data_IF_307592809171
#
_entry.id   IF_307592809171
#
_cell.length_a   1.000
_cell.length_b   1.000
_cell.length_c   1.000
_cell.angle_alpha   90.00
_cell.angle_beta   90.00
_cell.angle_gamma   90.00
#
_symmetry.space_group_name_H-M   'P 1'
#
loop_
_entity.id
_entity.type
_entity.pdbx_description
1 polymer ?
#
# COMPACT_ATOMS: atom_id res chain seq x y z
N UNK A 1 -18.96 14.73 -25.99
CA UNK A 1 -18.05 14.43 -26.91
C UNK A 1 -16.76 15.29 -26.16
N UNK A 2 -15.54 14.86 -26.08
CA UNK A 2 -14.76 15.46 -25.65
C UNK A 2 -13.39 16.00 -26.92
N UNK A 3 -13.39 17.08 -27.84
CA UNK A 3 -12.42 16.96 -28.94
C UNK A 3 -10.91 16.59 -27.74
N UNK A 4 -10.25 15.64 -27.94
CA UNK A 4 -9.08 14.81 -27.52
C UNK A 4 -7.97 15.85 -28.38
N UNK A 5 -7.37 16.90 -27.88
CA UNK A 5 -6.78 17.74 -29.00
C UNK A 5 -5.32 16.46 -29.58
N UNK A 6 -5.42 16.55 -30.56
CA UNK A 6 -4.93 15.27 -30.77
C UNK A 6 -3.26 15.83 -31.01
N UNK A 7 -2.05 15.17 -30.16
CA UNK A 7 -1.17 15.24 -30.23
C UNK A 7 -0.40 14.80 -31.98
N UNK A 8 0.49 15.81 -32.11
CA UNK A 8 0.92 15.80 -33.87
C UNK A 8 1.58 14.34 -34.15
N UNK A 9 1.73 13.73 -34.91
CA UNK A 9 2.08 12.72 -35.66
C UNK A 9 3.72 12.83 -35.84
N UNK A 10 4.18 11.65 -35.96
CA UNK A 10 5.90 11.82 -36.43
C UNK A 10 6.05 12.41 -37.66
N UNK A 11 5.49 12.34 -39.06
CA UNK A 11 5.33 13.41 -39.46
C UNK A 11 4.76 14.54 -39.96
N UNK A 12 3.76 14.81 -39.25
CA UNK A 12 3.58 16.30 -38.99
C UNK A 12 4.20 16.82 -38.12
N UNK A 13 5.11 16.21 -37.27
CA UNK A 13 6.47 17.32 -36.34
C UNK A 13 7.93 17.11 -37.75
N UNK A 14 8.12 16.33 -38.28
CA UNK A 14 9.01 16.35 -39.27
C UNK A 14 8.86 17.47 -39.87
N UNK A 15 7.72 17.40 -40.52
CA UNK A 15 7.21 18.61 -41.61
C UNK A 15 7.26 20.28 -40.97
N UNK A 16 6.68 20.20 -39.69
CA UNK A 16 6.11 21.66 -38.66
C UNK A 16 7.94 21.64 -38.32
N UNK A 17 9.15 21.19 -38.69
CA UNK A 17 10.64 21.15 -38.19
C UNK A 17 11.46 20.98 -39.12
N UNK A 18 10.84 21.07 -40.66
CA UNK A 18 12.16 20.70 -41.38
C UNK A 18 12.78 22.03 -41.78
N UNK A 19 13.82 21.59 -41.94
CA UNK A 19 14.81 22.86 -42.36
C UNK A 19 15.88 22.37 -43.13
N UNK A 20 16.69 23.39 -43.23
CA UNK A 20 17.77 23.12 -44.34
C UNK A 20 18.91 22.91 -43.15
N UNK A 21 19.59 21.43 -43.68
CA UNK A 21 20.51 20.90 -42.90
C UNK A 21 20.26 19.33 -42.31
N UNK A 22 21.47 18.72 -41.94
CA UNK A 22 21.44 17.35 -41.67
C UNK A 22 20.43 16.90 -40.38
N UNK A 23 19.19 16.66 -40.53
CA UNK A 23 18.43 16.15 -39.31
C UNK A 23 18.82 15.15 -38.12
N UNK A 24 19.59 14.32 -39.20
CA UNK A 24 20.49 13.39 -38.64
C UNK A 24 21.56 13.55 -37.99
N UNK A 25 22.48 14.71 -37.62
CA UNK A 25 23.07 15.32 -36.42
C UNK A 25 23.13 16.04 -36.24
N UNK A 26 21.65 16.17 -35.36
CA UNK A 26 21.27 17.34 -34.66
C UNK A 26 20.51 16.61 -33.30
N UNK A 27 20.72 17.55 -32.09
CA UNK A 27 19.78 16.82 -31.39
C UNK A 27 18.21 16.73 -30.95
N UNK A 28 17.31 17.31 -32.17
CA UNK A 28 16.03 17.02 -32.77
C UNK A 28 16.33 15.59 -32.62
N UNK A 29 16.94 14.51 -32.93
CA UNK A 29 16.99 13.32 -33.24
C UNK A 29 16.38 12.76 -31.99
N UNK A 30 16.41 13.08 -30.38
CA UNK A 30 16.21 12.27 -29.72
C UNK A 30 14.56 12.79 -29.40
N UNK A 31 13.89 13.75 -29.94
CA UNK A 31 12.80 13.94 -29.62
C UNK A 31 11.89 13.27 -30.79
N UNK A 32 12.58 13.06 -31.79
CA UNK A 32 11.86 11.93 -32.79
C UNK A 32 12.11 10.67 -32.49
N UNK A 33 12.73 9.88 -31.79
CA UNK A 33 12.81 8.84 -31.05
C UNK A 33 11.83 8.96 -29.82
N UNK A 34 12.09 9.89 -29.30
CA UNK A 34 10.69 9.98 -27.61
C UNK A 34 9.21 9.61 -28.61
N UNK A 35 9.31 10.38 -29.69
CA UNK A 35 7.53 10.48 -30.06
C UNK A 35 7.17 9.30 -31.18
N UNK A 36 8.50 8.93 -31.29
CA UNK A 36 8.33 7.31 -31.94
C UNK A 36 7.79 6.07 -31.50
N UNK A 37 8.95 6.15 -30.13
CA UNK A 37 8.86 5.16 -29.03
C UNK A 37 7.14 5.20 -28.64
N UNK A 38 6.68 6.63 -27.99
CA UNK A 38 5.08 6.85 -27.73
C UNK A 38 4.21 6.12 -28.66
N UNK A 39 4.21 6.35 -30.30
CA UNK A 39 3.60 5.57 -31.02
C UNK A 39 3.36 4.40 -31.53
N UNK A 40 4.71 3.84 -30.91
CA UNK A 40 5.09 1.99 -30.48
C UNK A 40 4.12 1.42 -29.51
N UNK A 41 3.49 2.29 -28.54
CA UNK A 41 2.75 1.58 -27.60
C UNK A 41 1.45 1.33 -27.75
N UNK A 42 1.19 -0.21 -27.41
CA UNK A 42 -0.07 -0.14 -27.40
C UNK A 42 -1.07 0.60 -26.80
N UNK A 43 -2.56 1.25 -27.12
CA UNK A 43 -3.42 1.97 -26.14
C UNK A 43 -3.48 1.41 -24.46
N UNK A 44 -3.48 -0.07 -24.48
CA UNK A 44 -3.65 -0.53 -22.99
C UNK A 44 -2.71 -0.02 -22.19
N UNK A 45 -1.24 0.36 -22.51
CA UNK A 45 -0.30 0.33 -21.88
C UNK A 45 -0.31 1.94 -21.61
N UNK A 46 -1.12 1.98 -20.31
CA UNK A 46 -1.54 3.31 -20.40
C UNK A 46 -0.48 4.04 -19.51
N UNK A 47 0.19 3.44 -18.56
CA UNK A 47 1.09 3.77 -17.12
C UNK A 47 2.51 3.56 -18.83
N UNK A 48 2.87 3.13 -19.37
CA UNK A 48 4.49 3.19 -20.29
C UNK A 48 4.26 4.33 -21.11
N UNK A 49 2.66 4.37 -21.56
CA UNK A 49 2.49 5.32 -22.60
C UNK A 49 2.59 7.31 -21.38
N UNK A 50 2.88 7.81 -20.37
CA UNK A 50 2.41 8.39 -19.48
C UNK A 50 4.35 8.39 -19.64
N UNK A 51 4.94 7.43 -18.97
CA UNK A 51 6.39 7.87 -19.44
C UNK A 51 7.01 8.32 -20.60
N UNK A 52 6.34 7.50 -21.50
CA UNK A 52 6.40 7.96 -22.88
C UNK A 52 6.65 9.57 -23.17
N UNK A 53 5.46 10.21 -22.92
CA UNK A 53 5.02 11.72 -22.95
C UNK A 53 6.15 12.70 -21.99
N UNK A 54 6.30 11.62 -21.06
CA UNK A 54 7.29 12.66 -20.24
C UNK A 54 8.79 12.66 -21.05
N UNK A 55 9.17 11.27 -21.41
CA UNK A 55 10.17 11.57 -22.15
C UNK A 55 9.94 12.98 -23.54
N UNK A 56 9.07 12.85 -24.06
CA UNK A 56 8.93 13.97 -25.00
C UNK A 56 8.82 14.81 -24.13
N UNK A 57 8.80 15.59 -23.40
CA UNK A 57 8.23 16.38 -22.76
C UNK A 57 9.97 16.81 -22.68
N UNK A 58 10.61 16.20 -21.90
CA UNK A 58 12.07 16.26 -21.37
C UNK A 58 12.55 16.61 -22.86
N UNK A 59 12.82 15.73 -23.71
CA UNK A 59 13.59 15.72 -25.23
C UNK A 59 13.30 16.97 -25.38
N UNK A 60 12.19 17.68 -25.49
CA UNK A 60 11.50 18.89 -26.43
C UNK A 60 12.17 20.06 -25.50
N UNK A 61 12.04 19.53 -24.12
CA UNK A 61 12.95 20.89 -23.38
C UNK A 61 14.22 20.78 -23.47
N UNK A 62 14.77 19.77 -22.90
CA UNK A 62 16.47 19.98 -23.55
C UNK A 62 16.57 20.28 -24.84
N UNK A 63 16.27 19.73 -26.04
CA UNK A 63 15.88 20.78 -27.32
C UNK A 63 16.47 22.32 -27.28
N UNK A 64 15.05 22.42 -26.57
CA UNK A 64 14.52 23.96 -27.03
C UNK A 64 16.16 25.13 -26.08
N UNK A 65 16.22 24.26 -24.46
CA UNK A 65 17.70 24.82 -23.86
C UNK A 65 18.36 25.04 -24.63
N UNK A 66 18.94 23.93 -25.01
CA UNK A 66 20.13 23.88 -26.32
C UNK A 66 20.09 24.43 -27.42
N UNK A 67 19.08 25.26 -27.57
CA UNK A 67 18.99 26.20 -28.78
C UNK A 67 18.35 27.72 -28.29
N UNK A 68 18.90 28.13 -27.15
CA UNK A 68 18.35 29.57 -26.49
C UNK A 68 18.53 30.74 -26.72
N UNK A 69 19.65 30.78 -28.39
CA UNK A 69 19.38 31.68 -29.14
C UNK A 69 18.55 31.67 -29.89
N UNK A 70 17.73 30.96 -29.61
CA UNK A 70 16.81 30.30 -30.82
C UNK A 70 16.83 29.11 -32.07
N UNK A 71 16.17 29.34 -32.99
CA UNK A 71 16.39 27.94 -33.89
C UNK A 71 15.24 28.18 -34.94
N UNK A 72 15.32 27.27 -35.75
CA UNK A 72 14.25 27.09 -36.81
C UNK A 72 13.17 26.40 -36.76
N UNK A 73 13.44 25.25 -35.58
CA UNK A 73 12.74 23.98 -35.12
C UNK A 73 12.14 24.30 -33.81
N UNK A 74 12.79 25.64 -32.81
CA UNK A 74 12.12 25.35 -31.64
C UNK A 74 10.73 25.65 -31.44
N UNK A 75 9.79 26.38 -32.53
CA UNK A 75 8.14 26.67 -32.25
C UNK A 75 7.76 25.32 -32.67
N UNK A 76 8.34 24.39 -33.04
CA UNK A 76 7.80 23.18 -33.69
C UNK A 76 7.83 21.92 -32.24
N UNK A 77 8.80 22.08 -31.64
CA UNK A 77 9.55 21.51 -30.41
C UNK A 77 8.79 22.26 -29.35
N UNK A 78 8.80 23.12 -29.03
CA UNK A 78 7.87 23.76 -28.37
C UNK A 78 5.82 23.52 -27.96
N UNK A 79 5.19 23.12 -29.21
CA UNK A 79 4.34 22.75 -29.39
C UNK A 79 3.79 21.30 -29.09
N UNK A 80 4.97 20.37 -29.43
CA UNK A 80 4.74 19.16 -29.39
C UNK A 80 5.09 19.06 -28.23
N UNK A 81 6.13 19.54 -26.87
CA UNK A 81 6.44 19.13 -25.98
C UNK A 81 4.78 19.94 -25.23
N UNK A 82 4.29 20.80 -25.37
CA UNK A 82 2.80 21.62 -24.76
C UNK A 82 1.66 20.33 -25.22
N UNK A 83 1.98 19.88 -26.37
CA UNK A 83 0.89 19.15 -27.17
C UNK A 83 1.22 16.94 -26.16
N UNK A 84 2.31 17.38 -25.54
CA UNK A 84 2.56 15.90 -24.73
C UNK A 84 2.30 16.07 -23.46
N UNK A 85 2.64 17.29 -22.66
CA UNK A 85 2.34 17.73 -21.38
C UNK A 85 0.62 17.70 -21.00
N UNK A 86 -0.01 18.30 -22.53
CA UNK A 86 -1.48 18.19 -22.03
C UNK A 86 -1.83 16.77 -22.81
N UNK A 87 -1.59 15.86 -23.13
CA UNK A 87 -1.87 14.18 -23.05
C UNK A 87 -2.17 13.36 -21.80
N UNK A 88 -0.72 14.19 -21.31
CA UNK A 88 -0.81 13.44 -19.59
C UNK A 88 -1.85 13.36 -18.69
N UNK A 89 -2.39 14.49 -18.48
CA UNK A 89 -3.54 14.89 -18.28
C UNK A 89 -5.10 14.09 -19.00
N UNK A 90 -4.84 13.58 -19.91
CA UNK A 90 -5.83 12.82 -20.60
C UNK A 90 -6.30 10.88 -20.64
N UNK A 91 -5.00 10.75 -20.02
CA UNK A 91 -4.73 9.22 -19.93
C UNK A 91 -5.82 9.04 -18.81
N UNK A 92 -6.48 7.62 -18.94
CA UNK A 92 -7.25 7.23 -17.83
C UNK A 92 -6.24 6.75 -16.68
N UNK A 93 -6.72 7.61 -15.08
CA UNK A 93 -5.74 7.48 -14.12
C UNK A 93 -5.87 6.36 -13.67
N UNK A 94 -7.04 5.28 -13.45
CA UNK A 94 -7.05 4.06 -13.29
C UNK A 94 -6.37 3.13 -13.79
N UNK A 95 -5.92 3.10 -15.22
CA UNK A 95 -5.48 2.46 -15.99
C UNK A 95 -4.15 2.96 -16.01
N UNK A 96 -3.54 3.75 -15.45
CA UNK A 96 -2.55 4.10 -15.54
C UNK A 96 -1.68 3.76 -13.83
N UNK A 97 -2.75 3.62 -12.81
CA UNK A 97 -2.54 3.15 -11.69
C UNK A 97 -2.26 1.32 -11.93
N UNK A 98 -3.03 1.01 -12.29
CA UNK A 98 -2.83 -0.12 -12.48
C UNK A 98 -1.85 -1.07 -13.46
N UNK A 99 -1.49 -0.30 -14.55
CA UNK A 99 -0.43 -0.53 -15.66
C UNK A 99 1.07 -0.25 -14.91
N UNK A 100 1.07 0.91 -14.26
CA UNK A 100 2.70 1.18 -13.59
C UNK A 100 2.55 0.33 -12.30
N UNK A 101 1.29 -0.39 -11.25
CA UNK A 101 1.50 -1.21 -10.53
C UNK A 101 1.71 -2.92 -11.43
N UNK A 102 1.64 -2.95 -12.72
CA UNK A 102 2.52 -3.86 -13.27
C UNK A 102 3.73 -4.19 -13.21
N UNK A 103 3.98 -2.87 -14.06
CA UNK A 103 5.78 -1.97 -14.28
C UNK A 103 6.42 -2.97 -12.91
N UNK A 104 6.21 -2.18 -11.68
CA UNK A 104 6.27 -2.63 -10.53
C UNK A 104 6.16 -3.84 -10.02
N UNK A 105 5.71 -4.69 -10.51
CA UNK A 105 5.81 -6.36 -10.10
C UNK A 105 6.75 -7.02 -10.93
N UNK A 106 7.06 -5.80 -12.17
CA UNK A 106 7.70 -6.99 -13.00
C UNK A 106 9.33 -6.72 -12.61
N UNK A 107 9.71 -5.46 -12.13
CA UNK A 107 10.96 -4.71 -11.67
C UNK A 107 11.33 -5.97 -10.80
N UNK A 108 10.22 -6.04 -9.18
CA UNK A 108 10.44 -6.87 -8.41
C UNK A 108 10.91 -8.05 -8.84
N UNK A 109 10.35 -8.74 -9.43
CA UNK A 109 10.02 -9.97 -10.32
C UNK A 109 11.78 -10.20 -10.69
N UNK A 110 12.61 -9.14 -11.21
CA UNK A 110 14.04 -8.92 -12.23
C UNK A 110 14.66 -8.62 -10.85
N UNK A 111 14.22 -8.65 -9.07
CA UNK A 111 15.41 -8.15 -8.72
C UNK A 111 15.65 -6.97 -8.46
N UNK A 112 15.42 -6.11 -8.94
CA UNK A 112 15.07 -4.65 -9.17
C UNK A 112 14.51 -3.38 -8.17
N UNK A 113 15.37 -2.44 -7.53
CA UNK A 113 14.45 -1.68 -6.15
C UNK A 113 13.96 -0.83 -7.09
N UNK A 114 12.63 -0.87 -6.90
CA UNK A 114 11.56 0.01 -7.86
C UNK A 114 11.92 1.43 -6.95
N UNK A 115 12.54 1.66 -5.94
CA UNK A 115 12.65 3.28 -5.42
C UNK A 115 13.82 3.79 -5.94
N UNK A 116 14.52 3.19 -6.83
CA UNK A 116 15.99 3.93 -7.55
C UNK A 116 15.61 3.98 -8.77
N UNK A 117 14.36 3.86 -9.19
CA UNK A 117 13.70 4.00 -10.58
C UNK A 117 13.95 5.70 -11.12
N UNK A 118 14.52 6.10 -11.85
CA UNK A 118 14.45 7.54 -11.89
C UNK A 118 13.25 8.56 -12.31
N UNK A 119 12.49 7.30 -12.80
CA UNK A 119 11.03 7.70 -13.89
C UNK A 119 10.20 8.05 -12.39
N UNK A 120 10.07 7.38 -11.04
CA UNK A 120 9.51 6.88 -10.05
C UNK A 120 7.95 6.61 -9.93
N UNK A 121 8.22 5.22 -10.36
CA UNK A 121 6.74 4.35 -10.80
C UNK A 121 5.85 4.92 -9.53
N UNK A 122 6.31 4.52 -8.36
CA UNK A 122 5.17 4.24 -7.23
C UNK A 122 5.21 5.82 -7.01
N UNK A 123 5.83 6.80 -7.08
CA UNK A 123 5.33 8.69 -6.87
C UNK A 123 4.35 8.60 -8.12
N UNK A 124 4.36 7.95 -9.31
CA UNK A 124 3.28 8.22 -10.41
C UNK A 124 1.87 7.60 -10.43
N UNK A 125 2.32 6.31 -9.77
CA UNK A 125 0.82 5.28 -9.64
C UNK A 125 0.35 6.37 -7.97
N UNK A 126 1.10 6.95 -7.20
CA UNK A 126 0.65 7.47 -5.79
C UNK A 126 -1.00 8.82 -6.80
N UNK A 127 0.10 9.51 -7.85
CA UNK A 127 -0.56 10.49 -8.37
C UNK A 127 -1.79 10.17 -8.93
N UNK A 128 -1.36 8.78 -10.05
CA UNK A 128 -2.76 8.41 -10.71
C UNK A 128 -3.87 8.07 -9.58
N UNK A 129 -3.68 7.53 -8.84
CA UNK A 129 -4.61 7.29 -7.94
C UNK A 129 -5.18 8.36 -7.38
N UNK A 130 -4.73 9.38 -7.05
CA UNK A 130 -5.39 10.56 -6.18
C UNK A 130 -6.49 11.15 -7.41
N UNK A 131 -6.43 11.03 -8.85
CA UNK A 131 -6.53 11.51 -9.94
C UNK A 131 -8.04 10.68 -10.33
N UNK A 132 -8.09 9.16 -9.51
CA UNK A 132 -9.79 8.91 -9.87
C UNK A 132 -10.77 9.30 -9.06
N UNK A 133 -12.10 9.34 -9.67
CA UNK A 133 -12.79 9.91 -8.91
C UNK A 133 -13.36 8.51 -8.04
N UNK A 134 -13.96 9.20 -6.74
CA UNK A 134 -14.12 8.32 -5.37
C UNK A 134 -14.83 7.38 -5.78
N UNK A 135 -15.56 7.22 -6.19
CA UNK A 135 -16.62 6.42 -6.29
C UNK A 135 -15.69 5.23 -7.54
N UNK A 136 -15.17 5.46 -8.44
CA UNK A 136 -14.16 4.41 -9.14
C UNK A 136 -13.14 3.83 -8.15
N UNK A 137 -12.63 4.83 -7.22
CA UNK A 137 -11.38 4.30 -6.33
C UNK A 137 -12.37 3.22 -5.67
N UNK A 138 -13.15 3.55 -5.07
CA UNK A 138 -13.74 2.38 -4.17
C UNK A 138 -13.72 1.26 -5.26
N UNK A 139 -14.48 1.25 -5.78
CA UNK A 139 -14.69 -0.06 -7.16
C UNK A 139 -12.85 -0.70 -7.26
N UNK A 140 -12.14 0.37 -7.52
CA UNK A 140 -10.61 -0.14 -8.02
C UNK A 140 -10.28 -0.91 -6.93
N UNK A 141 -10.42 -0.51 -5.44
CA UNK A 141 -10.17 -0.83 -4.45
C UNK A 141 -10.72 -2.11 -4.08
N UNK A 142 -12.09 -2.29 -4.16
CA UNK A 142 -12.76 -3.40 -4.19
C UNK A 142 -11.98 -4.50 -4.85
N UNK A 143 -11.51 -4.76 -6.26
CA UNK A 143 -11.12 -5.43 -7.09
C UNK A 143 -10.02 -6.06 -6.26
N UNK A 144 -9.35 -5.27 -5.71
CA UNK A 144 -7.85 -5.93 -4.79
C UNK A 144 -7.98 -6.43 -3.74
N UNK A 145 -9.29 -5.94 -3.19
CA UNK A 145 -9.77 -6.91 -1.89
C UNK A 145 -10.12 -8.36 -2.50
N UNK A 146 -10.79 -8.42 -3.34
CA UNK A 146 -11.37 -9.45 -4.39
C UNK A 146 -10.25 -10.19 -4.48
N UNK A 147 -8.78 -9.27 -4.87
CA UNK A 147 -7.55 -10.49 -5.52
C UNK A 147 -6.76 -11.04 -4.12
N UNK A 148 -6.81 -10.36 -3.04
CA UNK A 148 -6.47 -10.89 -1.77
C UNK A 148 -7.37 -11.91 -1.49
N UNK A 149 -8.32 -11.86 -1.41
CA UNK A 149 -9.60 -13.50 -1.56
C UNK A 149 -8.90 -14.15 -1.81
N UNK A 150 -8.83 -14.05 -3.52
CA UNK A 150 -8.70 -15.26 -4.19
C UNK A 150 -7.48 -15.73 -4.03
N UNK A 151 -6.38 -15.35 -3.48
CA UNK A 151 -5.30 -15.80 -3.01
C UNK A 151 -5.48 -17.29 -2.04
N UNK A 152 -6.04 -17.28 -1.64
CA UNK A 152 -6.79 -18.28 -0.95
C UNK A 152 -7.41 -19.71 -1.57
N UNK A 153 -7.41 -19.25 -3.03
CA UNK A 153 -7.49 -20.46 -3.64
C UNK A 153 -6.29 -21.12 -4.50
N UNK A 154 -5.17 -20.45 -4.04
CA UNK A 154 -3.83 -20.86 -4.46
C UNK A 154 -3.44 -21.86 -3.54
N UNK A 155 -3.10 -23.30 -4.10
CA UNK A 155 -2.51 -24.60 -3.38
C UNK A 155 -1.14 -24.62 -2.69
N UNK A 156 -0.70 -23.27 -3.11
CA UNK A 156 0.32 -22.97 -2.61
C UNK A 156 1.01 -22.13 -0.89
N UNK A 157 -0.27 -21.64 -1.02
CA UNK A 157 -0.35 -21.04 0.90
C UNK A 157 0.14 -21.67 1.52
N UNK A 158 0.40 -21.38 2.16
CA UNK A 158 0.93 -22.00 3.56
C UNK A 158 -0.69 -21.90 4.48
N UNK A 159 -1.12 -22.88 5.51
CA UNK A 159 -2.39 -23.16 6.18
C UNK A 159 -2.43 -21.92 6.84
N UNK A 160 -1.51 -21.08 7.80
CA UNK A 160 -1.83 -20.40 8.56
C UNK A 160 -1.78 -18.78 7.88
N UNK A 161 -1.60 -18.73 6.47
CA UNK A 161 -1.58 -17.40 5.66
C UNK A 161 -3.63 -17.98 5.10
N UNK A 162 -3.90 -18.81 4.93
CA UNK A 162 -4.68 -19.11 3.97
C UNK A 162 -5.65 -18.75 5.37
N UNK A 163 -5.49 -19.24 6.86
CA UNK A 163 -6.73 -19.01 7.71
C UNK A 163 -7.26 -17.56 8.07
N UNK A 164 -5.77 -16.86 8.02
CA UNK A 164 -5.26 -15.55 7.97
C UNK A 164 -6.18 -14.77 7.05
N UNK A 165 -6.29 -15.11 5.35
CA UNK A 165 -7.06 -14.41 4.76
C UNK A 165 -8.76 -14.56 4.62
N UNK A 166 -8.94 -15.81 5.42
CA UNK A 166 -10.36 -16.27 5.93
C UNK A 166 -10.92 -15.24 6.74
N UNK A 167 -10.30 -15.01 7.60
CA UNK A 167 -10.68 -14.34 9.04
C UNK A 167 -10.91 -12.76 8.31
N UNK A 168 -9.98 -12.43 7.14
CA UNK A 168 -9.67 -10.82 6.76
C UNK A 168 -11.59 -10.76 5.77
N UNK A 169 -11.34 -11.75 4.74
CA UNK A 169 -12.27 -11.72 4.20
C UNK A 169 -13.79 -11.89 5.06
N UNK A 170 -14.00 -12.61 6.04
CA UNK A 170 -14.99 -12.01 6.69
C UNK A 170 -15.19 -10.75 7.56
N UNK A 171 -14.99 -10.38 7.70
CA UNK A 171 -14.75 -8.81 8.00
C UNK A 171 -14.99 -7.78 6.52
N UNK A 172 -14.39 -8.00 5.94
CA UNK A 172 -13.96 -7.24 4.41
C UNK A 172 -15.38 -6.54 4.28
N UNK A 173 -16.56 -7.02 4.45
CA UNK A 173 -17.90 -6.21 3.73
C UNK A 173 -18.59 -5.48 5.14
N UNK A 174 -17.58 -5.21 6.24
CA UNK A 174 -17.52 -4.16 6.78
C UNK A 174 -17.64 -2.85 7.06
N UNK A 175 -16.46 -3.08 5.97
CA UNK A 175 -15.36 -1.56 4.96
C UNK A 175 -16.48 -0.80 4.01
N UNK A 176 -17.24 -0.04 4.08
CA UNK A 176 -18.32 0.42 3.50
C UNK A 176 -17.76 1.78 2.76
N UNK A 177 -16.20 1.93 2.45
CA UNK A 177 -15.66 3.33 2.31
C UNK A 177 -14.09 2.54 1.88
N UNK A 178 -13.52 2.83 0.39
CA UNK A 178 -12.44 3.04 0.58
C UNK A 178 -11.64 4.22 -0.53
N UNK A 179 -11.00 5.29 0.24
CA UNK A 179 -10.55 6.66 -0.34
C UNK A 179 -9.48 6.87 -0.16
N UNK A 180 -8.83 7.54 -1.01
CA UNK A 180 -7.53 7.82 -0.90
C UNK A 180 -7.19 8.53 -0.13
N UNK A 181 -6.00 8.84 1.48
CA UNK A 181 -6.29 9.97 2.61
C UNK A 181 -6.48 11.22 1.41
N UNK A 182 -7.23 12.20 2.20
CA UNK A 182 -7.36 13.68 2.19
C UNK A 182 -7.02 14.30 3.21
N UNK A 183 -5.58 14.52 3.30
CA UNK A 183 -5.34 15.52 4.41
C UNK A 183 -4.36 15.07 5.45
N UNK A 184 -4.21 13.68 5.76
CA UNK A 184 -3.91 13.04 6.97
C UNK A 184 -3.22 11.80 6.07
N UNK A 185 -2.86 10.64 7.52
CA UNK A 185 -2.12 9.40 7.24
C UNK A 185 -3.53 8.17 6.86
N UNK A 186 -2.68 7.20 6.01
CA UNK A 186 -3.28 6.26 5.76
C UNK A 186 -3.50 5.52 7.11
N UNK A 187 -4.80 4.70 6.65
CA UNK A 187 -5.59 3.86 8.03
C UNK A 187 -6.51 3.41 7.74
N UNK A 188 -7.38 2.62 8.67
CA UNK A 188 -8.59 2.43 9.41
C UNK A 188 -9.11 3.66 10.04
N UNK A 189 -10.81 3.63 9.73
CA UNK A 189 -11.33 4.68 10.42
C UNK A 189 -12.61 4.13 11.24
N UNK A 190 -13.32 4.09 12.08
CA UNK A 190 -14.75 3.41 12.77
C UNK A 190 -15.30 4.92 12.88
N UNK A 191 -16.34 4.60 11.60
CA UNK A 191 -17.70 5.80 12.33
C UNK A 191 -18.38 5.17 13.22
N UNK A 192 -18.65 6.12 14.66
CA UNK A 192 -19.08 5.34 15.50
C UNK A 192 -20.52 5.92 15.39
N UNK A 193 -20.89 6.49 14.47
CA UNK A 193 -22.13 6.84 14.43
C UNK A 193 -23.08 6.72 13.34
N UNK A 194 -22.67 5.41 12.85
CA UNK A 194 -23.50 4.24 11.59
C UNK A 194 -24.88 4.32 12.04
N UNK A 195 -25.89 4.89 11.08
CA UNK A 195 -27.48 4.99 11.20
C UNK A 195 -28.10 3.82 11.02
N UNK A 196 -27.07 2.13 11.25
CA UNK A 196 -27.88 1.08 11.60
C UNK A 196 -27.78 0.29 12.95
N UNK A 197 -26.06 0.76 14.21
CA UNK A 197 -26.25 0.22 14.85
C UNK A 197 -25.09 -0.95 14.25
N UNK A 198 -24.39 -1.56 13.33
CA UNK A 198 -23.44 -1.82 12.65
C UNK A 198 -22.37 -0.80 12.43
N UNK A 199 -21.24 -1.51 13.12
CA UNK A 199 -19.65 -0.66 13.01
C UNK A 199 -19.39 -0.18 11.41
N UNK A 200 -19.31 1.01 11.11
CA UNK A 200 -18.94 1.17 9.13
C UNK A 200 -17.69 1.14 9.38
N UNK A 201 -16.71 0.72 8.46
CA UNK A 201 -15.40 1.33 8.76
C UNK A 201 -14.86 2.03 6.84
N UNK A 202 -14.62 2.93 7.30
CA UNK A 202 -13.35 3.81 6.16
C UNK A 202 -12.28 3.29 5.96
N UNK A 203 -11.48 3.10 5.21
CA UNK A 203 -10.45 2.96 4.59
C UNK A 203 -10.04 3.81 3.97
N UNK A 204 -8.50 4.51 4.73
CA UNK A 204 -7.73 5.61 3.71
C UNK A 204 -6.43 4.63 3.14
N UNK A 205 -6.32 4.33 1.68
CA UNK A 205 -5.77 3.29 1.43
C UNK A 205 -4.35 4.22 0.67
N UNK A 206 -3.38 3.58 1.57
CA UNK A 206 -2.05 4.11 0.90
C UNK A 206 -1.92 3.57 -0.26
N UNK A 207 -1.49 4.06 -1.53
CA UNK A 207 -1.08 4.15 -2.62
C UNK A 207 0.05 4.57 -3.58
N UNK A 208 1.00 4.04 -2.55
CA UNK A 208 2.72 4.46 -3.06
C UNK A 208 2.77 3.34 -3.39
N UNK A 209 2.51 2.02 -3.69
CA UNK A 209 2.71 0.82 -3.92
C UNK A 209 4.13 0.71 -4.29
N UNK A 210 5.00 0.84 -3.37
CA UNK A 210 6.36 1.08 -3.88
C UNK A 210 6.91 -0.34 -4.01
N UNK A 211 6.14 -1.33 -3.47
CA UNK A 211 6.39 -3.10 -3.66
C UNK A 211 5.69 -3.45 -4.94
N UNK A 212 5.04 -3.09 -5.02
CA UNK A 212 4.03 -3.29 -6.57
C UNK A 212 2.64 -4.06 -5.68
N UNK A 213 2.03 -4.97 -6.19
CA UNK A 213 0.87 -5.55 -5.90
C UNK A 213 1.09 -6.04 -4.35
N UNK A 214 2.12 -6.71 -4.24
CA UNK A 214 1.96 -7.29 -2.73
C UNK A 214 2.66 -6.13 -1.81
N UNK A 215 2.93 -4.68 -2.03
CA UNK A 215 2.66 -3.80 -1.20
C UNK A 215 1.00 -3.46 -1.10
N UNK A 216 0.64 -3.54 -2.02
CA UNK A 216 -0.94 -2.83 -1.88
C UNK A 216 -1.67 -3.70 -1.30
N UNK A 217 -1.43 -5.35 -1.27
CA UNK A 217 -2.61 -6.09 -0.74
C UNK A 217 -1.91 -6.54 0.54
N UNK A 218 -0.56 -6.13 0.74
CA UNK A 218 -0.22 -6.52 2.42
C UNK A 218 -0.75 -5.62 2.86
N UNK A 219 -1.17 -3.99 2.58
CA UNK A 219 -1.63 -2.72 3.36
C UNK A 219 -3.03 -3.32 3.38
N UNK A 220 -4.12 -3.84 2.28
CA UNK A 220 -5.34 -3.82 2.56
C UNK A 220 -5.62 -5.12 3.39
N UNK A 221 -4.45 -6.42 3.39
CA UNK A 221 -4.67 -6.83 4.65
C UNK A 221 -4.26 -6.49 6.43
N UNK A 222 -3.30 -5.52 6.13
CA UNK A 222 -2.90 -4.53 7.49
C UNK A 222 -4.60 -4.05 8.39
N UNK A 223 -5.02 -3.41 7.54
CA UNK A 223 -6.06 -2.87 7.45
C UNK A 223 -6.94 -3.45 7.81
N UNK A 224 -7.70 -4.61 7.10
CA UNK A 224 -8.49 -5.51 7.57
C UNK A 224 -8.24 -6.05 8.83
N UNK A 225 -6.83 -6.71 9.44
CA UNK A 225 -6.67 -6.94 10.39
C UNK A 225 -7.35 -6.11 11.60
N UNK A 226 -7.01 -4.52 11.10
CA UNK A 226 -7.65 -3.75 12.57
C UNK A 226 -8.52 -4.07 12.74
N UNK A 227 -9.88 -4.31 11.92
CA UNK A 227 -11.10 -4.84 11.48
C UNK A 227 -11.55 -5.75 12.75
N UNK A 228 -10.73 -6.55 11.96
CA UNK A 228 -10.46 -8.27 12.70
C UNK A 228 -10.34 -8.24 14.07
N UNK A 229 -9.34 -7.66 14.17
CA UNK A 229 -9.13 -7.36 15.88
C UNK A 229 -9.70 -6.48 16.49
N UNK A 230 -10.76 -5.76 16.52
CA UNK A 230 -11.70 -4.77 16.40
C UNK A 230 -12.57 -5.64 16.76
N UNK A 231 -13.44 -6.86 16.06
CA UNK A 231 -14.53 -7.40 16.08
C UNK A 231 -14.34 -8.30 17.17
N UNK A 232 -13.28 -9.12 17.09
CA UNK A 232 -12.66 -9.82 18.74
C UNK A 232 -12.43 -8.88 19.42
N UNK A 233 -11.92 -8.21 19.86
CA UNK A 233 -11.50 -8.16 21.03
C UNK A 233 -12.43 -7.01 21.47
N UNK A 234 -13.07 -6.19 20.87
CA UNK A 234 -13.99 -5.56 21.42
C UNK A 234 -13.75 -4.69 21.64
N UNK A 235 -12.67 -3.85 21.04
CA UNK A 235 -11.08 -2.58 21.44
C UNK A 235 -12.04 -1.25 21.02
N UNK A 236 -11.45 -0.33 21.57
CA UNK A 236 -12.11 1.39 21.56
C UNK A 236 -12.00 1.53 19.79
N UNK A 237 -12.31 3.08 19.55
CA UNK A 237 -12.13 3.25 18.25
C UNK A 237 -10.51 3.25 17.52
N UNK A 238 -9.56 3.37 19.04
CA UNK A 238 -8.08 3.43 18.64
C UNK A 238 -8.18 1.74 18.11
N UNK A 239 -8.54 1.15 17.92
CA UNK A 239 -8.54 -0.55 17.37
C UNK A 239 -7.62 -1.33 18.07
N UNK A 240 -7.28 -0.94 19.51
CA UNK A 240 -6.15 -1.74 20.36
C UNK A 240 -5.88 -3.01 20.27
N UNK A 241 -4.89 -3.76 19.82
CA UNK A 241 -4.99 -5.20 20.17
C UNK A 241 -5.00 -6.43 21.03
N UNK A 242 -5.93 -5.66 22.13
CA UNK A 242 -5.98 -6.21 23.43
C UNK A 242 -7.77 -6.17 23.85
N UNK A 243 -7.72 -7.55 24.41
CA UNK A 243 -9.05 -8.08 24.72
C UNK A 243 -9.47 -6.53 25.99
N UNK A 244 -11.02 -5.92 25.63
CA UNK A 244 -11.58 -5.22 26.27
C UNK A 244 -11.62 -5.80 27.91
N UNK A 245 -10.92 -5.20 29.21
CA UNK A 245 -11.10 -5.49 30.39
C UNK A 245 -9.90 -5.90 30.94
N UNK A 246 -9.03 -6.43 29.79
CA UNK A 246 -7.58 -7.09 30.34
C UNK A 246 -7.07 -6.05 31.73
N UNK A 247 -6.29 -6.69 32.48
CA UNK A 247 -5.57 -5.76 33.32
C UNK A 247 -4.54 -5.55 32.94
N UNK A 248 -3.51 -4.45 33.57
CA UNK A 248 -2.17 -3.61 33.40
C UNK A 248 -0.90 -4.94 33.40
N UNK A 249 -1.31 -5.70 34.21
CA UNK A 249 -0.24 -7.03 34.07
C UNK A 249 -0.48 -8.44 33.24
N UNK A 250 -2.06 -8.45 32.49
CA UNK A 250 -2.31 -9.02 31.45
C UNK A 250 -1.59 -8.15 30.05
N UNK A 251 -2.06 -7.02 29.91
CA UNK A 251 -1.18 -6.00 28.83
C UNK A 251 0.32 -6.07 28.96
N UNK A 252 0.85 -5.92 30.24
CA UNK A 252 2.25 -6.13 30.11
C UNK A 252 3.10 -7.08 29.84
N UNK A 253 2.00 -8.61 29.90
CA UNK A 253 2.55 -9.98 29.75
C UNK A 253 2.37 -10.06 28.19
N UNK A 254 1.41 -9.61 27.36
CA UNK A 254 1.27 -9.62 26.12
C UNK A 254 2.31 -8.91 25.31
N UNK A 255 2.43 -7.46 25.80
CA UNK A 255 3.12 -6.56 25.02
C UNK A 255 4.59 -7.06 25.28
N UNK A 256 5.14 -7.80 25.82
CA UNK A 256 6.37 -8.36 26.59
C UNK A 256 7.12 -9.38 25.52
N UNK A 257 5.69 -10.25 25.54
CA UNK A 257 5.34 -11.62 24.23
C UNK A 257 6.11 -11.22 23.19
N UNK A 258 4.90 -10.19 22.90
CA UNK A 258 4.78 -9.62 21.29
C UNK A 258 6.56 -8.70 21.22
N UNK A 259 6.92 -7.99 21.75
CA UNK A 259 8.31 -7.46 22.10
C UNK A 259 9.09 -8.72 21.64
N UNK A 260 9.19 -9.74 22.33
CA UNK A 260 9.64 -10.65 22.23
C UNK A 260 9.94 -11.39 20.59
N UNK A 261 8.39 -11.68 20.41
CA UNK A 261 8.42 -12.33 18.94
C UNK A 261 8.34 -11.54 17.95
N UNK A 262 8.73 -10.10 17.98
CA UNK A 262 9.11 -8.93 17.07
C UNK A 262 11.02 -8.88 17.08
N UNK A 263 11.48 -9.57 17.81
CA UNK A 263 12.84 -9.48 18.09
C UNK A 263 13.45 -10.83 17.49
N UNK A 264 12.39 -12.17 17.61
CA UNK A 264 13.32 -12.99 16.94
C UNK A 264 12.87 -12.97 15.62
N UNK A 265 11.61 -12.32 14.84
CA UNK A 265 11.82 -12.31 13.49
C UNK A 265 13.07 -11.28 13.18
N UNK A 266 13.51 -10.36 13.60
CA UNK A 266 14.47 -8.96 13.34
C UNK A 266 15.80 -10.14 12.98
N UNK A 267 15.79 -10.88 14.25
CA UNK A 267 17.13 -11.81 14.32
C UNK A 267 17.08 -13.17 13.18
N UNK A 268 15.85 -13.74 13.02
CA UNK A 268 15.54 -14.47 11.76
C UNK A 268 15.78 -13.90 10.29
N UNK A 269 15.22 -12.25 9.97
CA UNK A 269 15.40 -11.53 8.58
C UNK A 269 17.14 -11.44 8.94
N UNK A 270 17.95 -10.83 9.83
CA UNK A 270 19.27 -10.42 9.82
C UNK A 270 20.49 -11.75 9.12
N UNK A 271 20.82 -11.35 7.77
CA UNK A 271 21.90 -12.01 7.14
C UNK A 271 20.82 -12.89 6.36
N UNK A 272 19.83 -12.74 6.10
CA UNK A 272 18.99 -14.21 4.86
C UNK A 272 19.28 -13.99 4.04
N UNK A 273 20.06 -14.04 3.21
CA UNK A 273 20.48 -14.40 1.74
C UNK A 273 19.19 -14.56 0.75
N UNK A 274 18.18 -14.84 0.55
CA UNK A 274 17.28 -15.01 0.10
C UNK A 274 16.24 -13.58 -0.15
N UNK A 275 16.88 -12.78 0.54
CA UNK A 275 15.68 -11.18 0.20
C UNK A 275 16.83 -10.36 -0.31
N UNK A 276 16.63 -9.78 -1.27
CA UNK A 276 17.10 -8.34 -1.47
C UNK A 276 17.11 -6.98 -1.05
N UNK A 277 18.27 -6.15 -1.22
CA UNK A 277 18.13 -5.01 0.03
C UNK A 277 16.67 -4.26 0.29
N UNK A 278 15.77 -4.23 -1.07
CA UNK A 278 14.84 -3.50 -0.75
C UNK A 278 13.66 -4.41 -0.33
N UNK A 279 13.49 -6.02 -0.63
CA UNK A 279 12.42 -6.75 0.26
C UNK A 279 12.95 -6.57 1.89
N UNK A 280 14.41 -6.73 2.19
CA UNK A 280 14.88 -6.94 3.41
C UNK A 280 14.55 -5.91 4.18
N UNK A 281 14.93 -4.39 3.41
CA UNK A 281 14.39 -2.88 4.08
C UNK A 281 12.56 -3.01 4.00
N UNK A 282 11.95 -3.55 3.44
CA UNK A 282 10.46 -3.48 3.80
C UNK A 282 10.00 -4.21 4.93
N UNK A 283 10.75 -5.72 4.91
CA UNK A 283 10.38 -6.37 6.25
C UNK A 283 10.83 -5.65 7.73
N UNK A 284 11.94 -5.22 7.36
CA UNK A 284 12.71 -4.40 8.07
C UNK A 284 11.85 -2.95 9.11
N UNK A 285 11.54 -2.31 7.83
CA UNK A 285 10.64 -1.58 8.26
C UNK A 285 9.22 -1.97 8.71
N UNK A 286 8.24 -3.04 8.42
CA UNK A 286 7.59 -3.15 9.05
C UNK A 286 7.57 -3.57 10.18
N UNK A 287 8.46 -4.42 11.03
CA UNK A 287 9.01 -4.74 12.23
C UNK A 287 9.32 -3.66 12.96
N UNK A 288 10.07 -2.90 12.77
CA UNK A 288 10.08 -1.49 13.33
C UNK A 288 9.08 -0.69 13.32
N UNK A 289 7.43 -0.94 12.41
CA UNK A 289 6.72 -0.18 12.68
C UNK A 289 5.87 -0.63 14.33
N UNK A 290 5.63 -2.31 13.88
CA UNK A 290 4.90 -2.66 14.92
C UNK A 290 5.67 -2.87 16.51
N UNK A 291 6.75 -2.30 16.14
CA UNK A 291 7.76 -2.11 18.03
C UNK A 291 8.02 -0.49 18.16
N UNK A 292 6.97 -0.03 17.80
CA UNK A 292 7.11 2.03 18.34
C UNK A 292 6.66 2.21 19.36
N UNK A 293 7.21 2.86 20.09
CA UNK A 293 7.44 2.92 21.88
C UNK A 293 6.11 4.09 21.53
N UNK A 294 5.38 4.43 22.76
CA UNK A 294 4.29 5.34 22.87
C UNK A 294 3.46 5.35 21.87
N UNK A 295 2.80 4.47 21.13
CA UNK A 295 2.41 4.74 20.27
C UNK A 295 0.81 4.31 20.22
N UNK A 296 0.26 3.84 21.27
CA UNK A 296 -0.84 3.47 21.90
C UNK A 296 -1.74 4.93 22.54
N UNK A 297 -0.28 5.28 23.29
CA UNK A 297 -0.66 6.68 24.01
C UNK A 297 -1.11 7.58 23.19
N UNK A 298 -0.07 8.03 22.02
CA UNK A 298 -0.38 8.92 20.86
C UNK A 298 -1.45 8.52 20.13
N UNK A 299 -2.18 7.24 19.69
CA UNK A 299 -3.56 7.44 19.48
C UNK A 299 -4.83 7.48 20.42
N UNK A 300 -4.37 7.40 21.24
CA UNK A 300 -5.64 7.75 22.07
C UNK A 300 -5.75 9.23 22.61
N UNK A 301 -4.27 9.81 22.68
CA UNK A 301 -4.53 11.56 23.06
C UNK A 301 -5.02 12.10 21.56
N UNK A 302 -4.90 11.50 20.57
CA UNK A 302 -5.43 12.12 19.54
C UNK A 302 -6.69 11.61 19.06
N UNK A 303 -7.28 10.65 19.15
CA UNK A 303 -8.34 10.50 19.12
C UNK A 303 -9.24 10.74 20.63
N UNK A 304 -9.16 11.33 21.17
CA UNK A 304 -9.56 11.72 22.61
C UNK A 304 -9.98 13.07 21.98
N UNK A 305 -8.82 14.24 21.73
CA UNK A 305 -8.41 15.38 20.98
C UNK A 305 -9.56 15.67 19.61
N UNK A 306 -9.78 14.65 18.80
CA UNK A 306 -10.81 14.58 18.10
C UNK A 306 -12.15 13.71 18.57
N UNK A 307 -12.65 13.62 19.72
CA UNK A 307 -13.94 13.44 20.15
C UNK A 307 -14.16 11.80 19.70
N UNK A 308 -13.45 11.30 19.48
CA UNK A 308 -13.73 9.98 18.89
C UNK A 308 -13.82 8.60 20.19
N UNK A 309 -12.75 9.26 21.30
CA UNK A 309 -12.96 8.14 22.38
C UNK A 309 -13.15 9.52 23.80
N UNK A 310 -13.96 9.01 24.54
CA UNK A 310 -14.21 9.38 25.74
C UNK A 310 -12.64 9.89 26.89
N UNK A 311 -12.57 10.66 27.76
CA UNK A 311 -11.76 10.84 28.72
C UNK A 311 -10.77 9.53 29.35
N UNK A 312 -12.13 8.87 29.79
CA UNK A 312 -12.02 7.39 30.63
C UNK A 312 -10.98 6.50 30.10
N UNK A 313 -11.59 6.33 28.63
CA UNK A 313 -10.86 5.42 27.80
C UNK A 313 -9.64 6.02 27.45
N UNK A 314 -9.30 7.16 27.30
CA UNK A 314 -7.99 7.67 27.40
C UNK A 314 -6.72 7.40 27.87
N UNK A 315 -7.59 7.11 29.60
CA UNK A 315 -6.92 7.09 30.22
C UNK A 315 -6.43 5.72 30.52
N UNK A 316 -7.38 4.77 30.49
CA UNK A 316 -7.03 3.59 30.49
C UNK A 316 -5.85 2.97 29.15
N UNK A 317 -6.32 4.14 28.03
CA UNK A 317 -5.32 3.38 27.26
C UNK A 317 -3.93 3.78 27.08
N UNK A 318 -3.92 5.07 28.00
CA UNK A 318 -2.33 5.51 28.66
C UNK A 318 -1.88 4.70 29.53
N UNK A 319 -2.64 4.01 30.32
CA UNK A 319 -2.51 2.86 31.64
C UNK A 319 -1.54 1.57 31.06
N UNK A 320 -2.47 1.26 30.08
CA UNK A 320 -2.08 0.17 28.90
C UNK A 320 -0.67 0.57 28.58
N UNK A 321 -0.82 1.68 28.09
CA UNK A 321 0.99 1.68 27.33
C UNK A 321 1.90 2.41 28.56
N UNK A 322 1.54 2.60 29.39
CA UNK A 322 2.85 2.42 30.32
C UNK A 322 2.79 1.06 31.22
N UNK A 323 1.69 0.65 31.35
CA UNK A 323 2.38 -1.03 31.08
C UNK A 323 3.08 -1.92 30.35
N UNK A 324 2.92 -1.30 29.62
CA UNK A 324 3.82 -2.39 27.81
C UNK A 324 5.19 -1.71 27.88
N UNK A 325 5.37 -0.51 28.38
CA UNK A 325 6.70 0.35 28.05
C UNK A 325 6.97 0.67 26.90
N UNK A 326 8.67 0.25 26.59
CA UNK A 326 9.05 0.62 25.42
C UNK A 326 7.94 -0.10 24.01
N UNK A 327 7.14 -1.44 24.60
CA UNK A 327 6.66 -2.39 23.81
C UNK A 327 4.98 -1.71 23.41
N UNK A 328 4.91 -0.77 23.09
CA UNK A 328 3.19 -0.10 23.39
C UNK A 328 2.85 0.05 22.22
N UNK A 329 3.78 0.04 21.32
CA UNK A 329 3.25 -0.05 19.57
C UNK A 329 2.73 -1.55 19.36
N UNK A 330 3.34 -2.48 19.87
CA UNK A 330 2.94 -3.30 19.55
C UNK A 330 1.18 -3.91 20.16
N UNK A 331 1.22 -3.58 20.98
CA UNK A 331 -0.55 -3.01 21.34
C UNK A 331 -1.88 -2.86 20.22
N UNK A 332 -0.88 -1.81 18.94
CA UNK A 332 -1.91 -1.56 17.96
C UNK A 332 -1.70 -2.13 16.55
N UNK A 333 -0.12 -2.81 16.27
CA UNK A 333 0.32 -2.59 14.66
C UNK A 333 0.75 -4.26 15.15
N UNK A 334 1.01 -5.06 15.65
CA UNK A 334 1.55 -6.69 16.27
C UNK A 334 1.12 -7.50 15.04
N UNK A 335 -0.59 -7.96 14.90
CA UNK A 335 -1.21 -8.47 14.35
C UNK A 335 -1.26 -8.14 12.71
N UNK A 336 -1.62 -6.68 12.68
CA UNK A 336 -1.08 -6.04 11.63
C UNK A 336 -0.18 -6.16 10.74
N UNK A 337 1.30 -6.03 11.47
CA UNK A 337 2.74 -6.15 10.21
C UNK A 337 2.59 -7.23 10.13
N UNK A 338 2.37 -8.35 10.91
CA UNK A 338 2.52 -9.80 10.45
C UNK A 338 1.49 -10.39 9.42
N UNK A 339 0.44 -10.24 9.35
CA UNK A 339 -0.66 -10.51 8.82
C UNK A 339 -0.37 -9.23 6.63
N UNK A 340 0.50 -8.75 7.09
CA UNK A 340 1.06 -7.59 5.60
C UNK A 340 1.70 -8.30 5.63
N UNK A 341 2.81 -8.93 6.13
CA UNK A 341 4.44 -9.77 5.75
C UNK A 341 3.95 -10.63 5.36
N UNK A 342 3.42 -11.61 5.78
CA UNK A 342 2.57 -12.73 5.05
C UNK A 342 2.21 -12.60 3.18
N UNK A 343 1.36 -11.78 3.09
CA UNK A 343 0.97 -11.35 2.03
C UNK A 343 2.40 -11.06 0.76
N UNK A 344 3.56 -10.71 1.34
CA UNK A 344 4.45 -9.75 1.08
C UNK A 344 5.34 -11.51 0.41
N UNK A 345 5.40 -12.34 1.74
CA UNK A 345 6.46 -13.68 1.25
C UNK A 345 5.85 -14.17 0.67
N UNK A 346 4.33 -14.40 0.33
CA UNK A 346 3.72 -15.56 -0.62
C UNK A 346 3.98 -14.92 -1.54
N UNK A 347 3.50 -13.53 -2.62
CA UNK A 347 3.65 -12.91 -3.25
C UNK A 347 4.88 -12.66 -3.97
N UNK A 348 5.67 -13.01 -3.48
CA UNK A 348 7.47 -12.63 -3.60
C UNK A 348 8.08 -14.49 -3.61
N UNK A 349 6.92 -15.55 -3.68
CA UNK A 349 7.54 -16.77 -3.49
C UNK A 349 8.53 -17.09 -2.49
N UNK A 350 8.57 -16.48 -1.55
CA UNK A 350 9.86 -17.06 -0.58
C UNK A 350 9.19 -18.48 -0.12
N UNK A 351 10.72 -19.17 -0.33
CA UNK A 351 10.59 -20.60 0.28
C UNK A 351 9.58 -20.46 1.68
N UNK A 352 8.60 -21.89 1.87
CA UNK A 352 8.03 -21.70 3.16
C UNK A 352 8.75 -22.25 4.11
N UNK A 353 10.24 -22.81 3.75
CA UNK A 353 11.38 -23.39 4.73
C UNK A 353 12.30 -21.92 5.05
N UNK A 354 12.21 -20.79 4.66
CA UNK A 354 12.80 -19.57 4.95
C UNK A 354 12.58 -19.44 6.41
N UNK A 355 13.55 -19.06 7.31
CA UNK A 355 13.83 -19.17 8.77
C UNK A 355 12.74 -18.55 9.39
N UNK A 356 12.86 -16.73 8.42
CA UNK A 356 11.91 -15.66 8.65
C UNK A 356 10.47 -16.22 8.46
N UNK A 357 9.96 -16.66 7.20
CA UNK A 357 8.83 -17.16 6.62
C UNK A 357 8.51 -18.06 7.90
N UNK A 358 8.74 -19.63 8.38
CA UNK A 358 8.38 -19.79 9.50
C UNK A 358 8.23 -19.00 10.82
N UNK A 359 9.37 -18.70 11.23
CA UNK A 359 8.57 -17.92 12.48
C UNK A 359 7.72 -16.76 12.22
N UNK A 360 7.47 -16.22 11.06
CA UNK A 360 6.88 -15.41 11.09
C UNK A 360 5.29 -15.77 11.01
N UNK A 361 5.00 -17.36 10.25
CA UNK A 361 3.39 -18.11 10.37
C UNK A 361 3.56 -18.32 11.30
N UNK A 362 4.14 -18.60 12.65
CA UNK A 362 4.15 -18.85 13.91
C UNK A 362 3.01 -17.92 14.78
N UNK A 363 4.56 -16.75 14.64
CA UNK A 363 3.74 -15.53 15.11
C UNK A 363 2.06 -14.90 14.26
N UNK A 364 1.61 -15.27 13.32
CA UNK A 364 1.22 -14.74 12.94
C UNK A 364 -0.27 -15.80 13.62
N UNK A 365 0.02 -17.05 13.30
CA UNK A 365 -0.95 -18.21 14.02
C UNK A 365 -1.17 -17.96 15.30
N UNK A 366 0.16 -17.64 16.28
CA UNK A 366 -0.67 -17.36 17.12
C UNK A 366 -2.00 -16.13 18.10
N UNK A 367 -1.34 -14.95 16.79
CA UNK A 367 -2.36 -14.25 17.32
C UNK A 367 -3.75 -14.13 16.25
N UNK A 368 -3.54 -15.21 15.27
CA UNK A 368 -4.83 -15.45 14.67
C UNK A 368 -6.01 -16.14 15.61
N UNK A 369 -5.03 -17.38 16.75
CA UNK A 369 -5.77 -17.98 17.76
C UNK A 369 -6.17 -17.25 18.81
N UNK A 370 -5.15 -16.16 19.15
CA UNK A 370 -5.91 -14.57 20.00
C UNK A 370 -7.40 -14.59 19.82
N UNK A 371 -7.42 -13.79 18.43
CA UNK A 371 -8.60 -13.28 18.00
C UNK A 371 -9.75 -14.21 18.24
N UNK A 372 -8.96 -15.50 17.86
CA UNK A 372 -10.79 -16.64 16.99
C UNK A 372 -10.81 -16.94 18.50
N UNK A 373 -10.10 -17.00 20.17
CA UNK A 373 -10.10 -17.33 21.19
C UNK A 373 -11.40 -16.24 21.57
N UNK A 374 -10.76 -14.77 21.69
CA UNK A 374 -11.49 -13.74 21.90
C UNK A 374 -13.13 -13.08 21.41
N UNK A 375 -13.35 -14.21 20.22
CA UNK A 375 -14.66 -14.17 19.35
C UNK A 375 -15.59 -15.07 19.85
N UNK A 376 -15.14 -16.18 20.42
CA UNK A 376 -16.02 -17.22 21.31
C UNK A 376 -16.74 -16.69 22.43
N UNK A 377 -17.78 -16.66 22.90
CA UNK A 377 -18.95 -16.12 23.42
C UNK A 377 -18.29 -17.24 24.75
N UNK A 378 -18.49 -16.82 25.78
CA UNK A 378 -17.52 -17.25 27.41
C UNK A 378 -18.37 -18.22 28.09
N UNK A 379 -19.55 -18.83 27.10
CA UNK A 379 -20.80 -19.87 27.85
C UNK A 379 -20.57 -21.39 27.17
N UNK A 380 -19.32 -21.86 26.79
CA UNK A 380 -18.86 -23.48 26.66
C UNK A 380 -17.97 -23.65 27.84
N UNK A 381 -17.97 -23.23 28.76
CA UNK A 381 -17.61 -24.36 29.43
C UNK A 381 -18.57 -25.19 30.64
N UNK A 382 -18.50 -26.39 30.05
CA UNK A 382 -19.42 -27.29 30.60
C UNK A 382 -19.46 -27.21 32.32
N UNK A 383 -20.13 -26.72 33.23
CA UNK A 383 -20.33 -26.97 34.41
C UNK A 383 -19.83 -28.25 35.08
N UNK A 384 -19.29 -28.47 35.56
CA UNK A 384 -17.99 -29.58 36.11
C UNK A 384 -19.14 -30.09 37.22
N UNK A 385 -20.27 -31.05 37.17
CA UNK A 385 -21.05 -31.14 38.03
C UNK A 385 -20.00 -31.87 39.25
N UNK A 386 -20.46 -30.74 40.43
CA UNK A 386 -20.17 -31.15 41.79
C UNK A 386 -20.62 -32.23 41.93
N UNK A 387 -20.49 -33.39 42.47
CA UNK A 387 -21.68 -34.71 42.81
C UNK A 387 -20.44 -35.51 44.00
#
# INVERSE_FOLDING_TARGET
>A
MIMVSRMMTEDEFKQGTATTGLRGRSEIVRVDQALKAFYALPDARQGARLFALKDIVRACGDYVAHKADGGSRVGGTQRLGEQADAAQGQLDPEAVFRDLLTEIDHMMSEGKNPDLDLRMPAGEAQKAAQAVPADRFHAMMGDFVQKLGALREDGTLPEETHAVIGELMAVAPLVTVMQYPRGGMGGVKLDPAAADGDPAFTFNVDTQVRGGTSFLLGHIAHELTHVAAHQAFGSSPVMELVQSGATDEEVAALAAERKQSLADLKAALAGNPEFDDFQQGMLEEKLGYGAQPQKLEQYASSFEKAGKITAAQKEQLVGWGSAAGDASGTLVEYDTVLNQMLIYLHMWQTSQDNPFYVRLRAAAQAAYDRRSRARRPATDEPAEQSS
#
